data_IF_964259359310
#
_entry.id   IF_964259359310
#
_cell.length_a   1.000
_cell.length_b   1.000
_cell.length_c   1.000
_cell.angle_alpha   90.00
_cell.angle_beta   90.00
_cell.angle_gamma   90.00
#
_symmetry.space_group_name_H-M   'P 1'
#
loop_
_entity.id
_entity.type
_entity.pdbx_description
1 polymer ?
#
# COMPACT_ATOMS: atom_id res chain seq x y z
N UNK A 1 -1.55 20.83 17.68
CA UNK A 1 -0.79 19.34 18.10
C UNK A 1 -0.15 18.90 19.55
N UNK A 2 -0.51 17.85 20.02
CA UNK A 2 -0.05 17.42 21.60
C UNK A 2 1.21 16.84 21.07
N UNK A 3 2.64 17.42 21.96
CA UNK A 3 3.44 17.35 22.36
C UNK A 3 4.08 16.21 22.06
N UNK A 4 3.33 15.36 22.65
CA UNK A 4 3.30 14.05 22.74
C UNK A 4 3.35 12.74 21.31
N UNK A 5 2.78 13.83 20.50
CA UNK A 5 2.00 12.95 19.49
C UNK A 5 3.54 13.12 18.36
N UNK A 6 4.89 13.60 18.52
CA UNK A 6 5.81 14.06 17.50
C UNK A 6 6.97 12.84 17.09
N UNK A 7 7.05 12.12 16.26
CA UNK A 7 7.55 11.83 15.66
C UNK A 7 9.46 12.12 16.06
N UNK A 8 10.37 10.80 16.02
CA UNK A 8 11.46 11.49 16.23
C UNK A 8 12.14 10.92 14.32
N UNK A 9 12.84 11.45 13.64
CA UNK A 9 13.49 11.25 12.32
C UNK A 9 15.14 10.90 12.46
N UNK A 10 15.44 10.01 13.46
CA UNK A 10 17.22 10.06 13.87
C UNK A 10 18.21 10.10 12.43
N UNK A 11 17.34 9.51 11.18
CA UNK A 11 18.58 10.09 10.13
C UNK A 11 18.10 11.52 9.30
N UNK A 12 19.10 12.29 9.20
CA UNK A 12 19.13 13.36 8.38
C UNK A 12 19.79 13.34 7.01
N UNK A 13 20.03 12.94 6.65
CA UNK A 13 20.69 12.55 5.06
C UNK A 13 19.14 12.23 4.95
N UNK A 14 18.46 12.67 3.37
CA UNK A 14 17.55 12.02 2.48
C UNK A 14 17.97 12.00 1.68
N UNK A 15 18.54 10.55 0.62
CA UNK A 15 18.82 10.71 -0.46
C UNK A 15 18.26 11.15 -1.81
N UNK A 16 18.69 11.74 -2.61
CA UNK A 16 18.03 12.25 -3.73
C UNK A 16 17.73 11.16 -4.67
N UNK A 17 16.32 11.18 -5.30
CA UNK A 17 16.09 10.19 -6.20
C UNK A 17 17.02 9.97 -7.69
N UNK A 18 16.99 8.76 -7.55
CA UNK A 18 18.00 7.62 -8.71
C UNK A 18 18.93 7.69 -7.47
N UNK A 19 19.10 7.96 -6.37
CA UNK A 19 20.63 7.62 -5.61
C UNK A 19 19.94 6.99 -4.10
N UNK A 20 21.47 5.89 -3.28
CA UNK A 20 21.44 5.47 -2.12
C UNK A 20 22.29 5.90 -1.42
N UNK A 21 21.64 5.95 0.27
CA UNK A 21 22.30 6.33 1.39
C UNK A 21 22.90 5.28 2.17
N UNK A 22 23.47 4.83 2.07
CA UNK A 22 24.33 3.49 3.39
C UNK A 22 24.06 4.43 4.84
N UNK A 23 23.31 3.52 5.30
CA UNK A 23 22.91 4.31 6.72
C UNK A 23 24.12 3.64 7.71
N UNK A 24 24.61 2.10 7.39
CA UNK A 24 25.62 1.42 7.94
C UNK A 24 25.92 0.19 6.52
N UNK A 25 26.85 -0.25 7.07
CA UNK A 25 27.18 -1.96 5.55
C UNK A 25 26.77 -2.26 5.89
N UNK A 26 25.55 -2.85 5.96
CA UNK A 26 24.44 -3.63 5.76
C UNK A 26 23.03 -3.01 5.64
N UNK A 27 22.73 -1.88 5.81
CA UNK A 27 21.35 -1.31 5.59
C UNK A 27 21.78 0.13 4.60
N UNK A 28 20.80 0.01 3.52
CA UNK A 28 20.88 0.96 2.59
C UNK A 28 19.53 1.62 1.74
N UNK A 29 19.57 2.71 1.97
CA UNK A 29 18.08 3.69 1.52
C UNK A 29 18.43 3.72 -0.33
N UNK A 30 17.50 2.93 -0.50
CA UNK A 30 17.47 3.85 -2.43
C UNK A 30 16.45 4.59 -2.40
N UNK A 31 16.24 5.59 -2.74
CA UNK A 31 15.34 6.59 -3.32
C UNK A 31 14.71 6.77 -4.58
N UNK A 32 13.66 5.89 -5.48
CA UNK A 32 13.26 6.21 -6.75
C UNK A 32 12.59 7.31 -7.02
N UNK A 33 12.12 7.89 -8.04
CA UNK A 33 11.21 9.09 -8.31
C UNK A 33 9.76 8.32 -8.70
N UNK A 34 8.64 9.20 -8.01
CA UNK A 34 7.21 8.87 -8.55
C UNK A 34 7.05 10.04 -9.24
N UNK A 35 6.27 9.63 -10.41
CA UNK A 35 5.38 10.92 -10.97
C UNK A 35 4.13 11.03 -10.68
N UNK A 36 4.06 11.55 -9.29
CA UNK A 36 2.84 11.57 -8.27
C UNK A 36 2.63 12.42 -6.87
N UNK A 37 1.95 13.06 -6.50
CA UNK A 37 2.48 13.98 -5.20
C UNK A 37 3.20 12.85 -4.18
N UNK A 38 3.25 11.76 -4.37
CA UNK A 38 4.31 11.54 -3.17
C UNK A 38 4.88 11.43 -4.78
N UNK A 39 6.39 11.85 -4.29
CA UNK A 39 7.58 12.20 -5.84
C UNK A 39 8.25 11.52 -5.31
N UNK A 40 8.24 10.18 -4.73
CA UNK A 40 9.73 9.39 -4.27
C UNK A 40 8.42 7.91 -3.69
N UNK A 41 9.12 6.62 -3.84
CA UNK A 41 8.98 5.50 -2.59
C UNK A 41 10.52 5.46 -2.44
N UNK A 42 10.56 5.31 -0.80
CA UNK A 42 12.14 4.34 -0.68
C UNK A 42 11.88 2.54 -0.75
N UNK A 43 13.03 1.92 -0.78
CA UNK A 43 13.33 0.79 -1.74
C UNK A 43 14.45 0.43 -0.48
N UNK A 44 14.34 -0.45 0.33
CA UNK A 44 15.75 -0.95 1.10
C UNK A 44 16.79 -2.22 0.27
N UNK A 45 17.65 -1.79 0.71
CA UNK A 45 18.71 -3.06 0.00
C UNK A 45 19.08 -3.25 1.51
N UNK A 46 19.40 -4.75 1.85
CA UNK A 46 19.84 -5.17 3.17
C UNK A 46 21.00 -6.39 2.95
N UNK A 47 22.48 -5.80 3.97
CA UNK A 47 23.78 -7.10 3.49
C UNK A 47 24.19 -6.09 2.34
N UNK A 48 25.80 -6.57 2.62
CA UNK A 48 26.51 -5.94 1.60
C UNK A 48 25.93 -5.85 0.33
N UNK A 49 26.79 -4.77 -0.66
CA UNK A 49 26.20 -4.55 -2.26
C UNK A 49 26.05 -5.70 -2.99
N UNK A 50 27.30 -6.11 -2.65
CA UNK A 50 27.83 -7.82 -3.93
C UNK A 50 26.74 -8.90 -2.98
N UNK A 51 25.99 -8.91 -2.20
CA UNK A 51 25.10 -10.08 -1.70
C UNK A 51 23.52 -9.71 -1.05
N UNK A 52 23.08 -8.35 -1.84
CA UNK A 52 22.03 -7.75 -1.35
C UNK A 52 20.58 -7.96 -1.29
N UNK A 53 20.26 -8.51 -0.52
CA UNK A 53 18.61 -8.52 -0.38
C UNK A 53 18.19 -6.82 -0.67
N UNK A 54 17.34 -7.14 -2.10
CA UNK A 54 16.40 -5.86 -2.26
C UNK A 54 14.92 -6.23 -1.66
N UNK A 55 14.28 -5.11 -1.17
CA UNK A 55 12.89 -4.30 -0.71
C UNK A 55 12.49 -3.67 -1.54
N UNK A 56 11.01 -4.28 -2.23
CA UNK A 56 10.38 -3.26 -3.62
C UNK A 56 11.85 -2.86 -4.21
N UNK A 57 10.51 -2.43 -5.60
CA UNK A 57 11.32 -2.07 -7.13
C UNK A 57 11.17 -0.95 -7.32
N UNK A 58 10.21 -0.10 -6.73
CA UNK A 58 9.76 1.04 -7.99
C UNK A 58 9.35 0.63 -8.88
N UNK A 59 8.42 1.72 -9.37
CA UNK A 59 7.41 1.86 -10.56
C UNK A 59 7.75 1.26 -12.12
N UNK A 60 6.79 0.87 -12.66
CA UNK A 60 7.98 0.52 -14.11
C UNK A 60 7.73 1.65 -15.09
N UNK A 61 8.92 2.37 -14.53
CA UNK A 61 9.03 3.80 -16.11
C UNK A 61 9.93 3.32 -16.44
N UNK A 62 10.58 4.05 -17.67
CA UNK A 62 11.79 4.43 -18.15
C UNK A 62 12.87 4.90 -17.36
N UNK A 63 12.69 6.41 -16.70
CA UNK A 63 13.39 6.93 -15.95
C UNK A 63 13.39 6.06 -14.63
N UNK A 64 13.03 5.89 -14.19
CA UNK A 64 13.09 4.41 -12.77
C UNK A 64 14.10 3.52 -13.44
N UNK A 65 13.64 2.98 -13.74
CA UNK A 65 14.93 1.90 -15.05
C UNK A 65 16.15 2.27 -15.30
N UNK A 66 16.38 3.22 -15.57
CA UNK A 66 17.44 3.66 -15.90
C UNK A 66 18.70 4.18 -14.62
N UNK A 67 17.75 4.92 -13.62
CA UNK A 67 18.00 5.13 -12.84
C UNK A 67 18.66 3.93 -11.78
N UNK A 68 18.15 2.64 -11.70
CA UNK A 68 18.61 1.82 -11.38
C UNK A 68 19.61 0.87 -12.38
N UNK A 69 19.29 1.35 -13.04
CA UNK A 69 20.81 0.76 -14.56
C UNK A 69 22.11 1.59 -13.89
N UNK A 70 22.10 2.60 -13.63
CA UNK A 70 23.18 3.72 -13.04
C UNK A 70 23.82 3.46 -12.00
N UNK A 71 22.49 3.25 -11.06
CA UNK A 71 23.12 2.94 -9.23
C UNK A 71 23.56 1.91 -9.42
N UNK A 72 23.11 0.96 -9.70
CA UNK A 72 23.52 -0.77 -10.14
C UNK A 72 25.14 -0.79 -10.51
N UNK A 73 25.47 0.01 -11.43
CA UNK A 73 26.53 -0.34 -12.29
C UNK A 73 27.49 0.48 -11.41
N UNK A 74 27.54 2.16 -11.22
CA UNK A 74 28.14 2.75 -10.31
C UNK A 74 28.19 1.92 -8.53
N UNK A 75 27.03 1.08 -7.73
CA UNK A 75 27.51 1.20 -6.90
C UNK A 75 28.06 -0.58 -6.61
N UNK A 76 28.10 -1.08 -7.78
CA UNK A 76 28.48 -2.48 -7.82
C UNK A 76 27.79 -3.02 -7.10
N UNK A 77 26.25 -3.09 -7.64
CA UNK A 77 25.46 -3.67 -6.52
C UNK A 77 25.04 -5.28 -7.50
N UNK A 78 24.84 -6.52 -6.39
CA UNK A 78 24.13 -7.47 -6.84
C UNK A 78 23.47 -7.86 -6.14
N UNK A 79 22.24 -8.00 -6.57
CA UNK A 79 20.81 -8.82 -5.97
C UNK A 79 20.92 -10.39 -5.74
N UNK A 80 21.03 -11.04 -4.84
CA UNK A 80 20.83 -12.46 -4.49
C UNK A 80 19.59 -12.80 -4.25
N UNK A 81 18.60 -11.64 -3.36
CA UNK A 81 17.10 -12.12 -3.09
C UNK A 81 16.13 -10.78 -3.64
N UNK A 82 15.08 -10.98 -3.85
CA UNK A 82 14.28 -9.62 -4.01
C UNK A 82 13.00 -10.43 -3.37
N UNK A 83 12.58 -9.31 -2.38
CA UNK A 83 11.17 -9.24 -1.82
C UNK A 83 10.41 -8.52 -2.00
N UNK A 84 9.01 -8.46 -2.48
CA UNK A 84 8.16 -7.63 -2.80
C UNK A 84 7.20 -7.52 -1.55
N UNK A 85 7.04 -5.71 -0.63
CA UNK A 85 5.78 -5.99 0.61
C UNK A 85 4.93 -6.06 -0.22
N UNK A 86 4.43 -5.82 -1.12
CA UNK A 86 2.89 -5.37 -1.57
C UNK A 86 2.79 -5.72 -2.95
N UNK A 87 1.62 -5.51 -3.44
CA UNK A 87 0.74 -5.40 -5.22
C UNK A 87 1.40 -3.90 -5.97
N UNK A 88 0.99 -2.78 -5.39
CA UNK A 88 1.44 -1.64 -5.81
C UNK A 88 2.34 -1.63 -6.66
N UNK A 89 2.17 -0.71 -7.99
CA UNK A 89 2.91 -0.39 -8.84
C UNK A 89 4.10 -0.01 -8.52
N UNK A 90 4.05 0.89 -7.75
CA UNK A 90 5.69 1.33 -7.25
C UNK A 90 6.50 0.96 -6.16
N UNK A 91 6.20 -0.30 -5.47
CA UNK A 91 6.26 -1.89 -5.14
C UNK A 91 6.88 -2.51 -6.03
N UNK A 92 6.12 -3.07 -6.81
CA UNK A 92 6.42 -4.69 -7.39
C UNK A 92 6.52 -4.22 -9.25
N UNK A 93 6.65 -2.76 -9.71
CA UNK A 93 6.13 -2.44 -10.71
C UNK A 93 7.82 -3.38 -11.58
N UNK A 94 9.01 -3.06 -11.12
CA UNK A 94 10.34 -3.75 -11.72
C UNK A 94 10.58 -5.11 -11.08
N UNK A 95 10.20 -5.73 -10.19
CA UNK A 95 10.20 -7.13 -9.99
C UNK A 95 10.80 -8.06 -10.56
N UNK A 96 9.83 -8.57 -12.19
CA UNK A 96 10.18 -9.10 -13.22
C UNK A 96 11.45 -8.85 -14.00
N UNK A 97 11.64 -7.58 -14.02
CA UNK A 97 12.81 -6.86 -14.23
C UNK A 97 14.14 -7.52 -13.43
N UNK A 98 13.95 -7.32 -12.77
CA UNK A 98 15.03 -7.85 -11.64
C UNK A 98 15.26 -9.33 -11.30
N UNK A 99 14.32 -9.99 -11.00
CA UNK A 99 13.86 -11.24 -11.37
C UNK A 99 15.00 -11.79 -12.60
N UNK A 100 14.57 -11.10 -13.95
CA UNK A 100 15.13 -11.19 -14.99
C UNK A 100 16.93 -10.93 -15.15
N UNK A 101 17.07 -10.15 -14.58
CA UNK A 101 18.48 -9.29 -14.65
C UNK A 101 19.54 -10.41 -13.70
N UNK A 102 18.99 -10.49 -12.38
CA UNK A 102 19.62 -11.17 -11.57
C UNK A 102 19.71 -12.75 -11.27
N UNK A 103 18.49 -13.13 -12.02
CA UNK A 103 18.13 -14.63 -12.24
C UNK A 103 18.09 -14.94 -10.42
N UNK A 104 17.45 -14.49 -10.04
CA UNK A 104 16.72 -14.21 -8.22
C UNK A 104 15.28 -14.86 -8.34
N UNK A 105 14.59 -16.02 -7.25
CA UNK A 105 13.63 -15.62 -7.05
C UNK A 105 12.63 -14.45 -6.54
N UNK A 106 11.79 -14.18 -6.92
CA UNK A 106 10.52 -13.48 -6.71
C UNK A 106 9.91 -13.63 -5.04
N UNK A 107 10.24 -13.37 -4.00
CA UNK A 107 9.37 -13.62 -2.22
C UNK A 107 8.54 -12.42 -2.51
N UNK A 108 7.19 -12.86 -2.47
CA UNK A 108 6.64 -12.21 -1.57
C UNK A 108 4.85 -13.03 -1.36
N UNK A 109 3.86 -12.27 -1.05
CA UNK A 109 2.47 -13.44 -0.14
C UNK A 109 1.92 -13.51 -1.65
N UNK A 110 1.18 -15.02 -1.04
CA UNK A 110 0.00 -15.24 -1.93
C UNK A 110 -0.83 -14.46 -2.67
N UNK A 111 -1.66 -13.92 -1.82
CA UNK A 111 -2.80 -12.76 -2.38
C UNK A 111 -2.22 -11.99 -3.01
N UNK A 112 -1.46 -11.13 -3.08
CA UNK A 112 -1.09 -9.90 -3.71
C UNK A 112 -0.35 -10.17 -4.75
N UNK A 113 0.49 -11.37 -4.97
CA UNK A 113 0.92 -11.90 -6.05
C UNK A 113 -0.07 -12.36 -7.31
N UNK A 114 -1.15 -13.30 -7.04
CA UNK A 114 -2.69 -13.62 -8.05
C UNK A 114 -3.63 -12.26 -8.03
N UNK A 115 -3.30 -11.58 -7.03
CA UNK A 115 -4.08 -9.87 -7.23
C UNK A 115 -3.28 -9.09 -8.52
N UNK A 116 -1.58 -9.18 -8.46
CA UNK A 116 -1.01 -8.49 -9.06
C UNK A 116 -1.66 -9.68 -10.86
N UNK A 117 -1.53 -10.53 -10.80
CA UNK A 117 -1.41 -11.28 -12.09
C UNK A 117 -2.90 -10.82 -12.70
N UNK A 118 -3.62 -11.31 -11.67
CA UNK A 118 -5.01 -10.94 -12.08
C UNK A 118 -5.79 -9.66 -12.88
N UNK A 119 -5.17 -8.46 -12.15
CA UNK A 119 -5.16 -7.04 -12.82
C UNK A 119 -4.07 -6.48 -14.07
N UNK A 120 -3.06 -7.19 -13.73
CA UNK A 120 -1.85 -7.64 -15.42
C UNK A 120 -2.58 -8.47 -16.47
N UNK A 121 -3.84 -9.36 -16.41
CA UNK A 121 -4.32 -9.81 -17.06
C UNK A 121 -5.79 -9.25 -17.95
N UNK A 122 -5.94 -7.97 -17.08
CA UNK A 122 -6.99 -7.34 -17.58
C UNK A 122 -6.84 -6.42 -18.34
N UNK A 123 -5.40 -6.14 -18.88
CA UNK A 123 -4.65 -5.10 -19.80
C UNK A 123 -5.35 -5.58 -20.94
N UNK A 124 -5.74 -4.34 -21.88
CA UNK A 124 -6.36 -4.33 -23.15
C UNK A 124 -7.64 -5.34 -23.44
N UNK A 125 -8.22 -6.01 -22.19
CA UNK A 125 -9.40 -6.93 -22.08
C UNK A 125 -10.95 -5.71 -21.84
N UNK A 126 -12.01 -6.14 -22.05
CA UNK A 126 -13.01 -5.34 -21.93
C UNK A 126 -13.49 -5.31 -19.85
N UNK A 127 -13.75 -4.02 -19.65
CA UNK A 127 -14.62 -3.93 -18.43
C UNK A 127 -16.47 -4.79 -18.17
N UNK A 128 -15.29 -5.58 -16.98
CA UNK A 128 -16.92 -6.35 -16.66
C UNK A 128 -17.98 -5.98 -16.29
N UNK A 129 -19.05 -6.00 -16.87
CA UNK A 129 -20.42 -5.45 -15.91
C UNK A 129 -20.48 -5.36 -14.59
N UNK A 130 -20.39 -6.31 -14.04
CA UNK A 130 -20.25 -5.58 -12.32
C UNK A 130 -19.29 -5.02 -11.69
N UNK A 131 -17.90 -4.63 -12.49
CA UNK A 131 -17.35 -3.22 -12.35
C UNK A 131 -18.44 -1.99 -12.73
N UNK A 132 -18.78 -2.07 -13.59
CA UNK A 132 -19.72 -0.99 -14.03
C UNK A 132 -20.74 -1.08 -13.14
N UNK A 133 -21.74 -1.69 -12.88
CA UNK A 133 -22.92 -2.05 -11.87
C UNK A 133 -22.15 -1.84 -10.55
N UNK A 134 -21.18 -1.87 -9.80
CA UNK A 134 -20.34 -1.62 -8.35
C UNK A 134 -20.35 0.03 -8.47
N UNK A 135 -19.47 0.76 -9.75
CA UNK A 135 -19.65 2.17 -9.62
C UNK A 135 -20.66 2.46 -9.89
N UNK A 136 -22.13 2.03 -10.78
CA UNK A 136 -23.34 2.97 -10.76
C UNK A 136 -23.68 2.74 -9.61
N UNK A 137 -23.81 1.48 -8.94
CA UNK A 137 -24.07 1.76 -7.36
C UNK A 137 -24.19 2.61 -6.73
N UNK A 138 -22.52 2.95 -6.31
CA UNK A 138 -22.14 3.86 -5.89
C UNK A 138 -22.52 5.43 -6.03
N UNK A 139 -22.93 5.44 -6.86
CA UNK A 139 -23.80 6.70 -7.30
C UNK A 139 -22.76 7.78 -8.25
N UNK A 140 -21.97 6.56 -8.97
CA UNK A 140 -21.11 7.53 -10.05
C UNK A 140 -21.60 8.31 -11.19
N UNK A 141 -21.63 9.47 -11.85
CA UNK A 141 -22.11 9.92 -12.95
C UNK A 141 -21.65 9.22 -13.82
N UNK A 142 -22.85 9.40 -15.36
CA UNK A 142 -22.08 8.55 -16.79
C UNK A 142 -20.76 8.97 -16.84
N UNK A 143 -20.30 9.79 -17.23
CA UNK A 143 -19.17 11.04 -17.44
C UNK A 143 -17.58 10.02 -16.43
N UNK A 144 -18.08 10.07 -15.37
CA UNK A 144 -17.04 9.21 -14.57
C UNK A 144 -16.89 7.85 -15.04
N UNK A 145 -18.40 7.15 -14.84
CA UNK A 145 -18.25 5.71 -15.44
C UNK A 145 -17.20 5.76 -16.83
N UNK A 146 -17.23 6.59 -17.87
CA UNK A 146 -16.83 6.43 -19.29
C UNK A 146 -15.38 6.50 -18.52
N UNK A 147 -14.79 7.58 -17.55
CA UNK A 147 -13.67 7.29 -17.39
C UNK A 147 -12.86 6.16 -16.54
N UNK A 148 -13.73 5.93 -16.31
CA UNK A 148 -13.35 4.41 -15.33
C UNK A 148 -13.06 3.41 -16.52
N UNK A 149 -14.00 3.13 -17.46
CA UNK A 149 -13.62 2.10 -19.07
C UNK A 149 -12.85 2.21 -19.81
N UNK A 150 -12.36 3.74 -20.08
CA UNK A 150 -10.95 3.95 -20.54
C UNK A 150 -9.64 4.06 -19.92
N UNK A 151 -9.46 3.58 -18.35
CA UNK A 151 -8.84 3.63 -17.78
C UNK A 151 -8.91 1.92 -17.49
N UNK A 152 -9.49 1.12 -17.72
CA UNK A 152 -9.69 -0.55 -17.15
C UNK A 152 -8.73 -1.41 -17.59
N UNK A 153 -7.76 -1.98 -16.67
CA UNK A 153 -6.71 -2.73 -17.80
C UNK A 153 -4.93 -1.72 -17.04
N UNK A 154 -5.28 -0.57 -16.92
CA UNK A 154 -4.32 0.14 -17.24
C UNK A 154 -2.80 -0.30 -16.25
N UNK A 155 -3.28 -1.44 -15.13
CA UNK A 155 -2.60 -1.45 -14.26
C UNK A 155 -0.99 -2.84 -14.72
N UNK A 156 -1.58 -3.65 -15.94
CA UNK A 156 -0.78 -4.20 -16.80
C UNK A 156 0.56 -3.48 -17.44
N UNK A 157 0.20 -2.24 -17.77
CA UNK A 157 1.17 -1.03 -18.54
C UNK A 157 2.10 -0.61 -17.99
N UNK A 158 2.08 -0.52 -16.76
CA UNK A 158 2.83 -0.08 -15.34
C UNK A 158 3.90 -1.13 -14.54
N UNK A 159 3.59 -2.51 -14.74
CA UNK A 159 4.39 -3.05 -14.15
C UNK A 159 4.98 -4.04 -15.40
N UNK A 160 5.93 -4.04 -15.11
CA UNK A 160 6.67 -5.43 -15.68
C UNK A 160 6.55 -6.50 -15.12
N UNK A 161 6.18 -7.50 -16.47
CA UNK A 161 6.00 -8.99 -16.37
C UNK A 161 6.29 -9.82 -15.24
N UNK A 162 5.98 -10.22 -14.79
CA UNK A 162 5.66 -11.11 -13.17
C UNK A 162 6.58 -12.20 -13.91
N UNK A 163 7.29 -13.37 -13.35
CA UNK A 163 7.88 -14.17 -13.53
C UNK A 163 6.29 -15.01 -13.30
N UNK A 164 6.60 -16.34 -13.70
CA UNK A 164 5.25 -17.31 -13.72
C UNK A 164 5.52 -18.24 -12.22
N UNK A 165 6.80 -18.08 -11.57
CA UNK A 165 7.12 -18.61 -10.62
C UNK A 165 7.61 -17.64 -9.08
N UNK A 166 7.05 -18.05 -8.14
CA UNK A 166 7.07 -17.24 -7.19
C UNK A 166 7.42 -18.05 -5.83
N UNK A 167 8.77 -17.38 -4.73
CA UNK A 167 8.97 -18.13 -3.22
C UNK A 167 7.58 -17.09 -2.10
N UNK A 168 6.84 -18.19 -1.80
CA UNK A 168 5.81 -17.75 -1.19
C UNK A 168 6.18 -17.03 0.17
N UNK A 169 6.45 -16.01 0.65
CA UNK A 169 6.12 -15.54 2.31
C UNK A 169 4.84 -15.22 2.83
N UNK A 170 4.81 -15.56 4.15
CA UNK A 170 3.59 -15.34 5.18
C UNK A 170 3.81 -14.98 6.42
N UNK A 171 2.61 -14.45 6.88
CA UNK A 171 3.00 -13.92 8.28
C UNK A 171 3.43 -14.88 9.28
N UNK A 172 4.41 -14.51 10.20
CA UNK A 172 5.38 -15.91 10.89
C UNK A 172 6.17 -16.62 10.34
N UNK A 173 6.40 -16.23 8.71
CA UNK A 173 7.31 -16.57 8.00
C UNK A 173 8.97 -16.41 8.86
N UNK A 174 10.10 -16.97 8.94
CA UNK A 174 11.16 -16.26 9.62
C UNK A 174 12.19 -16.35 8.17
N UNK A 175 12.46 -15.24 7.61
CA UNK A 175 13.47 -15.73 6.51
C UNK A 175 15.03 -15.18 7.02
N UNK A 176 15.92 -15.73 6.26
CA UNK A 176 17.50 -15.60 6.56
C UNK A 176 17.51 -13.95 5.52
N UNK A 177 18.08 -12.70 5.98
CA UNK A 177 18.80 -11.75 5.08
C UNK A 177 19.96 -11.43 5.92
N UNK A 178 21.02 -11.66 5.23
CA UNK A 178 22.35 -11.16 5.49
C UNK A 178 22.75 -11.54 6.91
N UNK A 179 22.57 -12.46 7.13
CA UNK A 179 22.75 -13.26 8.31
C UNK A 179 22.08 -13.00 9.79
N UNK A 180 20.72 -12.28 9.44
CA UNK A 180 19.93 -12.39 10.75
C UNK A 180 18.41 -12.59 10.21
N UNK A 181 17.65 -12.52 11.00
CA UNK A 181 16.47 -13.27 11.26
C UNK A 181 15.83 -12.12 10.89
N UNK A 182 14.77 -12.29 9.86
CA UNK A 182 13.40 -11.21 9.82
C UNK A 182 12.18 -11.96 9.70
N UNK A 183 11.61 -11.30 10.91
CA UNK A 183 10.03 -11.77 10.62
C UNK A 183 9.20 -11.53 9.96
N UNK A 184 8.34 -12.16 8.93
CA UNK A 184 7.44 -11.52 8.02
C UNK A 184 5.91 -11.13 9.04
N UNK A 185 5.40 -10.26 9.08
CA UNK A 185 3.94 -9.70 9.86
C UNK A 185 3.32 -9.14 8.85
N UNK A 186 2.59 -10.11 8.55
CA UNK A 186 0.88 -9.37 7.72
C UNK A 186 0.34 -8.73 8.20
N UNK A 187 0.16 -7.57 7.20
CA UNK A 187 -0.62 -5.95 7.67
C UNK A 187 -2.24 -6.48 6.16
N UNK A 188 -3.09 -6.17 6.54
CA UNK A 188 -4.29 -6.06 5.83
C UNK A 188 -5.63 -4.85 5.83
N UNK A 189 -5.56 -4.40 4.44
CA UNK A 189 -6.93 -3.39 4.49
C UNK A 189 -5.93 -2.20 2.98
N UNK A 190 -4.71 -1.96 3.34
CA UNK A 190 -4.19 -1.29 2.03
C UNK A 190 -4.12 -2.38 0.66
N UNK A 191 -3.91 -3.94 1.29
CA UNK A 191 -3.91 -4.81 0.38
C UNK A 191 -3.96 -5.79 1.03
N UNK A 192 -4.71 -6.59 0.47
CA UNK A 192 -5.13 -8.32 1.17
C UNK A 192 -4.08 -8.91 1.97
N UNK A 193 -3.26 -9.27 1.58
CA UNK A 193 -1.98 -9.61 2.10
C UNK A 193 -0.51 -8.85 2.36
N UNK A 194 -0.42 -7.67 2.27
CA UNK A 194 1.16 -6.78 2.70
C UNK A 194 1.99 -7.37 3.75
N UNK A 195 3.28 -7.37 3.15
CA UNK A 195 4.50 -7.95 4.21
C UNK A 195 5.01 -6.77 4.90
N UNK A 196 5.23 -7.02 6.00
CA UNK A 196 6.29 -6.24 6.80
C UNK A 196 7.52 -7.50 7.21
N UNK A 197 8.55 -6.67 7.06
CA UNK A 197 9.74 -7.39 7.53
C UNK A 197 10.48 -6.68 9.08
N UNK A 198 10.32 -7.30 10.26
CA UNK A 198 11.03 -7.11 11.45
C UNK A 198 12.08 -7.50 11.49
N UNK A 199 12.88 -7.35 12.41
CA UNK A 199 14.32 -7.92 12.60
C UNK A 199 14.49 -7.42 13.87
N UNK A 200 14.37 -8.48 14.93
CA UNK A 200 14.35 -8.27 16.56
C UNK A 200 15.56 -7.46 16.80
N UNK A 201 16.72 -8.53 16.25
CA UNK A 201 17.93 -8.56 16.71
C UNK A 201 19.07 -6.76 16.26
N UNK A 202 17.94 -6.64 14.70
CA UNK A 202 18.39 -4.84 14.34
C UNK A 202 17.48 -3.62 14.72
N UNK A 203 16.66 -4.27 15.64
CA UNK A 203 15.49 -3.29 16.00
C UNK A 203 15.10 -2.05 14.63
N UNK A 204 14.38 -3.21 13.96
CA UNK A 204 14.50 -2.58 12.13
C UNK A 204 13.20 -3.18 12.17
N UNK A 205 11.80 -2.12 11.56
CA UNK A 205 10.93 -2.33 10.91
C UNK A 205 10.56 -1.80 9.46
N UNK A 206 11.15 -2.80 8.45
CA UNK A 206 10.67 -2.49 6.82
C UNK A 206 8.97 -2.75 6.93
N UNK A 207 8.50 -1.23 6.59
CA UNK A 207 6.94 -1.43 6.82
C UNK A 207 5.81 -1.30 5.74
N UNK A 208 6.72 -1.09 4.67
CA UNK A 208 6.46 -0.87 3.26
C UNK A 208 5.17 0.05 3.44
N UNK A 209 4.13 0.29 3.13
CA UNK A 209 2.87 0.88 3.36
C UNK A 209 2.18 0.87 4.31
N UNK A 210 2.51 -0.04 5.13
CA UNK A 210 1.81 -0.22 6.19
C UNK A 210 1.38 0.39 7.55
N UNK A 211 2.37 1.35 7.46
CA UNK A 211 2.80 2.23 8.42
C UNK A 211 3.91 3.47 7.81
N UNK A 212 3.04 4.44 7.56
CA UNK A 212 3.67 5.93 7.43
C UNK A 212 3.57 6.65 8.12
N UNK A 213 5.18 7.79 7.77
CA UNK A 213 4.68 8.63 9.13
C UNK A 213 3.69 9.64 9.17
N UNK A 214 3.54 10.41 7.99
CA UNK A 214 3.02 11.54 7.74
C UNK A 214 1.33 11.05 6.97
N UNK A 215 1.17 10.45 6.19
CA UNK A 215 -0.33 9.95 5.52
C UNK A 215 -0.73 8.81 6.15
N UNK A 216 -1.71 8.44 6.12
CA UNK A 216 -2.32 7.36 5.97
C UNK A 216 -2.32 6.27 4.46
N UNK A 217 -2.12 5.08 4.56
CA UNK A 217 -2.54 4.54 3.32
C UNK A 217 -3.83 4.58 3.05
N UNK A 218 -4.02 4.33 1.14
CA UNK A 218 -5.12 4.29 1.31
C UNK A 218 -5.77 2.87 1.12
N UNK A 219 -7.10 2.92 2.16
CA UNK A 219 -7.74 1.43 2.32
C UNK A 219 -9.00 1.56 1.64
N UNK A 220 -9.51 0.73 0.38
CA UNK A 220 -10.50 0.96 0.19
C UNK A 220 -11.33 -0.64 -0.77
N UNK A 221 -12.68 -0.63 -0.67
CA UNK A 221 -12.89 -1.39 -1.97
C UNK A 221 -13.43 -1.45 -3.07
N UNK A 222 -12.89 -2.86 -4.16
CA UNK A 222 -12.91 -2.77 -5.17
C UNK A 222 -14.23 -3.63 -5.59
N UNK A 223 -14.44 -3.34 -7.03
CA UNK A 223 -15.22 -4.50 -7.90
C UNK A 223 -14.99 -5.52 -7.90
N UNK A 224 -14.09 -5.99 -7.60
CA UNK A 224 -13.47 -7.60 -7.51
C UNK A 224 -14.14 -8.11 -6.01
N UNK A 225 -14.19 -7.41 -4.81
CA UNK A 225 -14.84 -7.83 -3.57
C UNK A 225 -15.80 -6.88 -2.98
N UNK A 226 -16.78 -6.61 -3.62
CA UNK A 226 -17.61 -5.37 -3.57
C UNK A 226 -17.82 -5.35 -1.75
N UNK A 227 -18.33 -6.36 -1.12
CA UNK A 227 -18.37 -6.46 -0.26
C UNK A 227 -17.79 -6.46 1.44
N UNK A 228 -16.05 -6.46 1.15
CA UNK A 228 -15.22 -6.52 2.04
C UNK A 228 -15.08 -5.46 2.43
N UNK A 229 -14.55 -5.67 3.96
CA UNK A 229 -14.16 -4.67 5.04
C UNK A 229 -12.85 -3.96 5.02
N UNK A 230 -12.24 -3.84 3.90
CA UNK A 230 -10.62 -3.87 4.46
C UNK A 230 -10.54 -2.66 5.43
N UNK A 231 -11.13 -1.98 6.08
CA UNK A 231 -10.72 -0.67 6.96
C UNK A 231 -10.87 -1.30 8.32
N UNK A 232 -11.65 -2.26 8.68
CA UNK A 232 -11.60 -2.84 9.89
C UNK A 232 -10.34 -4.26 9.91
N UNK A 233 -10.02 -4.99 8.36
CA UNK A 233 -8.66 -5.58 8.34
C UNK A 233 -7.45 -4.72 8.72
N UNK A 234 -7.16 -3.41 8.29
CA UNK A 234 -6.49 -2.20 8.38
C UNK A 234 -6.46 -1.68 10.13
N UNK A 235 -7.56 -1.85 10.73
CA UNK A 235 -7.28 -1.21 12.06
C UNK A 235 -6.77 -2.32 12.95
N UNK A 236 -7.30 -3.79 13.15
CA UNK A 236 -6.54 -5.15 13.21
C UNK A 236 -5.04 -5.09 13.27
N UNK A 237 -4.97 -4.98 11.68
CA UNK A 237 -3.58 -4.94 11.83
C UNK A 237 -2.40 -3.66 12.33
N UNK A 238 -3.12 -3.08 12.24
CA UNK A 238 -2.56 -1.67 12.90
C UNK A 238 -2.34 -1.93 14.55
N UNK A 239 -3.35 -3.10 15.29
CA UNK A 239 -3.11 -3.20 16.78
C UNK A 239 -1.92 -4.07 16.82
N UNK A 240 -2.02 -5.31 15.79
CA UNK A 240 -1.47 -6.69 15.64
C UNK A 240 0.16 -5.64 15.92
N UNK A 241 0.55 -4.79 15.01
CA UNK A 241 1.61 -4.07 15.09
C UNK A 241 2.06 -3.74 16.24
N UNK A 242 1.33 -2.97 16.80
CA UNK A 242 1.33 -2.72 18.32
C UNK A 242 1.61 -3.59 19.06
N UNK A 243 1.18 -4.86 19.37
CA UNK A 243 1.27 -5.83 19.92
C UNK A 243 2.80 -7.00 19.67
N UNK A 244 3.32 -6.95 18.64
CA UNK A 244 4.57 -7.53 17.39
C UNK A 244 5.80 -6.64 18.02
N UNK A 245 5.75 -5.55 17.30
CA UNK A 245 6.82 -4.78 17.56
C UNK A 245 7.23 -3.63 18.81
N UNK A 246 8.72 -3.72 19.32
CA UNK A 246 8.98 -2.34 20.24
C UNK A 246 8.39 -1.11 19.73
N UNK A 247 7.90 -0.54 20.61
CA UNK A 247 8.31 0.98 21.13
C UNK A 247 8.97 1.52 19.87
N UNK A 248 10.47 1.66 20.77
CA UNK A 248 11.81 2.05 19.78
C UNK A 248 11.87 1.33 18.49
N UNK A 249 11.40 0.18 18.07
CA UNK A 249 11.82 -0.09 16.73
C UNK A 249 11.61 1.11 15.63
N UNK A 250 13.06 1.12 15.02
CA UNK A 250 13.27 2.23 13.72
C UNK A 250 12.12 1.44 12.38
N UNK A 251 11.23 2.62 12.12
CA UNK A 251 10.43 2.01 11.16
C UNK A 251 11.11 2.71 10.00
N UNK A 252 11.14 1.63 8.62
CA UNK A 252 11.54 1.51 7.38
C UNK A 252 10.67 2.27 6.65
N UNK A 253 10.17 3.31 5.91
CA UNK A 253 8.87 3.46 5.59
C UNK A 253 8.88 3.24 3.83
N UNK A 254 7.89 2.85 3.01
CA UNK A 254 7.85 3.14 1.80
C UNK A 254 7.96 4.78 1.06
N UNK A 255 7.49 5.28 2.32
CA UNK A 255 7.25 6.71 1.47
C UNK A 255 7.59 7.59 2.96
N UNK A 256 8.60 8.68 3.06
CA UNK A 256 8.92 9.46 3.78
C UNK A 256 10.37 9.47 4.11
N UNK A 257 10.66 9.52 6.06
CA UNK A 257 11.68 9.32 6.30
C UNK A 257 11.28 7.94 7.10
N UNK A 258 12.80 7.11 7.62
CA UNK A 258 12.70 6.73 8.38
C UNK A 258 12.36 7.15 10.26
N UNK A 259 11.59 6.46 11.02
CA UNK A 259 11.07 7.25 11.88
C UNK A 259 11.23 6.70 13.23
N UNK A 260 11.08 6.54 14.56
CA UNK A 260 10.79 6.33 15.95
C UNK A 260 9.39 6.82 16.28
N UNK A 261 8.73 5.70 17.21
CA UNK A 261 7.59 5.86 17.71
C UNK A 261 6.26 5.51 17.38
N UNK A 262 6.72 4.19 16.58
CA UNK A 262 5.65 3.08 15.77
C UNK A 262 4.45 3.29 16.63
N UNK A 263 3.98 2.84 18.02
CA UNK A 263 3.29 3.12 18.57
C UNK A 263 2.06 4.39 18.55
N UNK A 264 2.83 5.22 18.97
CA UNK A 264 2.35 6.91 18.94
C UNK A 264 1.65 6.89 16.68
N UNK A 265 2.32 6.24 16.46
CA UNK A 265 1.36 6.74 14.74
C UNK A 265 0.49 5.58 14.83
N UNK A 266 0.63 4.27 15.22
CA UNK A 266 -0.25 3.16 14.93
C UNK A 266 -1.78 3.56 15.57
N UNK A 267 -1.38 3.99 16.90
CA UNK A 267 -2.67 5.08 17.49
C UNK A 267 -3.43 6.11 17.12
N UNK A 268 -2.48 6.65 16.53
CA UNK A 268 -2.91 8.28 15.50
C UNK A 268 -3.79 7.98 14.41
N UNK A 269 -3.14 6.39 13.71
CA UNK A 269 -3.99 5.87 12.56
C UNK A 269 -5.46 5.84 12.86
N UNK A 270 -5.43 4.92 13.88
CA UNK A 270 -6.89 3.93 14.68
C UNK A 270 -7.72 5.54 14.75
N UNK A 271 -6.97 5.94 15.84
CA UNK A 271 -7.74 7.12 16.14
C UNK A 271 -9.08 7.93 14.73
N UNK A 272 -7.79 8.19 14.04
CA UNK A 272 -8.32 9.09 12.60
C UNK A 272 -9.22 8.60 12.14
N UNK A 273 -9.01 6.85 11.84
CA UNK A 273 -10.38 6.37 11.21
C UNK A 273 -11.90 5.88 12.21
N UNK A 274 -11.38 5.88 13.36
CA UNK A 274 -12.44 5.91 14.49
C UNK A 274 -13.37 6.76 14.52
N UNK A 275 -12.88 8.60 14.57
CA UNK A 275 -13.16 9.52 14.58
C UNK A 275 -13.62 9.67 13.01
N UNK A 276 -13.18 9.37 11.99
CA UNK A 276 -14.18 9.31 10.77
C UNK A 276 -15.15 8.43 10.79
N UNK A 277 -15.43 7.49 10.74
CA UNK A 277 -16.34 6.21 11.28
C UNK A 277 -17.58 7.09 12.35
N UNK A 278 -17.40 7.66 13.06
CA UNK A 278 -18.26 8.49 14.17
C UNK A 278 -18.77 9.80 13.47
N UNK A 279 -18.12 10.11 12.58
CA UNK A 279 -18.71 11.49 11.69
C UNK A 279 -19.71 10.97 10.50
N UNK A 280 -19.17 9.68 10.05
CA UNK A 280 -19.61 9.27 9.28
C UNK A 280 -21.13 8.68 9.34
N UNK A 281 -21.13 7.87 10.74
CA UNK A 281 -22.48 7.44 11.16
C UNK A 281 -23.41 9.38 11.70
N UNK A 282 -22.83 9.63 12.52
CA UNK A 282 -23.94 11.14 12.83
C UNK A 282 -24.36 11.59 11.21
N UNK A 283 -23.86 11.90 10.12
CA UNK A 283 -24.13 12.43 9.00
C UNK A 283 -24.78 11.65 7.99
N UNK A 284 -25.22 10.40 8.57
CA UNK A 284 -25.81 9.15 7.51
C UNK A 284 -27.41 9.31 8.64
N UNK A 285 -27.87 10.31 9.14
CA UNK A 285 -29.41 10.53 9.15
C UNK A 285 -30.37 10.47 7.93
N UNK A 286 -30.03 10.38 7.02
CA UNK A 286 -30.86 10.26 6.01
C UNK A 286 -30.12 9.45 4.79
N UNK A 287 -30.65 8.90 3.67
CA UNK A 287 -29.89 7.70 2.83
C UNK A 287 -29.26 8.73 1.88
N UNK A 288 -27.75 8.09 2.32
CA UNK A 288 -26.83 8.84 1.06
C UNK A 288 -26.47 7.93 0.05
N UNK A 289 -25.83 8.28 -0.92
CA UNK A 289 -24.96 7.01 -1.31
C UNK A 289 -23.59 7.41 -1.03
N UNK A 290 -22.36 6.69 -1.79
CA UNK A 290 -21.03 6.57 -1.51
C UNK A 290 -20.40 7.76 -1.67
N UNK A 291 -20.85 8.44 -2.94
CA UNK A 291 -20.27 9.65 -3.42
C UNK A 291 -20.98 10.99 -2.63
N UNK A 292 -21.91 10.89 -1.53
CA UNK A 292 -22.27 11.97 -1.19
C UNK A 292 -21.62 12.11 0.29
N UNK A 293 -20.79 11.07 0.90
CA UNK A 293 -20.16 11.17 1.62
C UNK A 293 -18.46 11.52 1.63
N UNK A 294 -18.41 12.00 0.47
CA UNK A 294 -16.74 12.41 0.33
C UNK A 294 -16.60 13.78 1.23
N UNK A 295 -17.70 15.07 1.41
CA UNK A 295 -17.33 16.28 2.41
C UNK A 295 -17.05 15.76 3.59
N UNK A 296 -17.77 14.39 4.22
CA UNK A 296 -17.23 14.21 5.35
C UNK A 296 -15.72 13.36 5.64
N UNK A 297 -15.33 12.17 4.35
CA UNK A 297 -14.15 11.57 5.09
C UNK A 297 -12.92 12.40 4.30
N UNK A 298 -13.34 13.73 3.11
CA UNK A 298 -11.79 13.96 2.42
C UNK A 298 -12.29 15.10 3.03
N UNK A 299 -10.62 15.99 3.43
CA UNK A 299 -11.03 17.87 3.25
C UNK A 299 -10.26 18.28 2.21
N UNK A 300 -9.53 17.39 1.20
CA UNK A 300 -9.66 18.03 -0.28
C UNK A 300 -11.17 17.64 -0.93
N UNK A 301 -11.14 18.85 -2.11
CA UNK A 301 -11.87 18.59 -3.13
C UNK A 301 -11.80 16.94 -3.76
N UNK A 302 -12.40 16.24 -4.65
CA UNK A 302 -12.34 14.87 -5.44
C UNK A 302 -12.22 15.16 -6.09
N UNK A 303 -11.83 15.35 -7.24
CA UNK A 303 -11.83 15.79 -9.11
C UNK A 303 -11.21 14.24 -9.74
N UNK A 304 -11.81 14.58 -10.97
CA UNK A 304 -12.01 13.48 -12.15
C UNK A 304 -10.34 12.40 -11.81
N UNK A 305 -9.29 13.03 -10.91
CA UNK A 305 -7.99 12.33 -10.56
C UNK A 305 -8.28 11.06 -9.61
N UNK A 306 -9.28 11.14 -8.89
CA UNK A 306 -9.03 10.84 -7.59
C UNK A 306 -10.41 10.27 -6.90
N UNK A 307 -11.49 10.32 -7.77
CA UNK A 307 -12.79 9.95 -7.46
C UNK A 307 -12.92 8.65 -7.38
N UNK A 308 -12.21 7.61 -8.08
CA UNK A 308 -12.35 5.89 -7.86
C UNK A 308 -12.02 5.47 -6.89
N UNK A 309 -10.43 5.99 -5.88
CA UNK A 309 -9.74 6.09 -4.76
C UNK A 309 -11.05 6.62 -3.72
N UNK A 310 -11.17 7.68 -3.69
CA UNK A 310 -12.26 8.42 -2.56
C UNK A 310 -14.06 7.62 -2.31
N UNK A 311 -13.92 6.90 -3.66
CA UNK A 311 -15.58 6.03 -3.66
C UNK A 311 -14.91 4.73 -3.11
N UNK A 312 -13.67 3.98 -3.17
CA UNK A 312 -13.55 2.98 -2.61
C UNK A 312 -13.05 2.82 -1.51
N UNK A 313 -12.42 3.96 -0.80
CA UNK A 313 -12.14 4.41 0.96
C UNK A 313 -13.53 4.69 1.14
N UNK A 314 -14.26 5.35 0.76
CA UNK A 314 -16.12 6.08 1.24
C UNK A 314 -16.51 4.52 1.60
N UNK A 315 -16.87 3.36 0.54
CA UNK A 315 -17.24 2.44 0.94
C UNK A 315 -16.91 1.53 1.68
N UNK A 316 -15.38 1.31 2.06
CA UNK A 316 -14.78 1.05 2.87
C UNK A 316 -15.58 1.54 4.29
N UNK A 317 -15.48 2.44 4.42
CA UNK A 317 -15.84 3.32 5.92
C UNK A 317 -17.38 2.82 5.92
N UNK A 318 -18.25 2.57 5.09
CA UNK A 318 -19.54 2.30 4.67
C UNK A 318 -19.97 0.62 5.30
N UNK A 319 -19.15 0.21 4.53
CA UNK A 319 -19.18 -1.24 5.02
C UNK A 319 -18.25 -1.86 5.94
N UNK A 320 -17.77 -0.81 7.06
CA UNK A 320 -17.33 -1.35 8.28
C UNK A 320 -18.60 -0.85 9.30
N UNK A 321 -19.13 0.12 8.90
CA UNK A 321 -20.71 1.03 10.18
C UNK A 321 -21.11 -0.40 9.37
N UNK A 322 -21.97 -0.77 8.63
CA UNK A 322 -22.23 -1.85 8.07
C UNK A 322 -22.58 -3.52 8.82
N UNK A 323 -21.04 -3.94 9.13
CA UNK A 323 -20.72 -4.67 9.57
C UNK A 323 -20.63 -4.55 11.08
N UNK A 324 -20.08 -3.26 11.67
CA UNK A 324 -21.05 -3.21 12.79
C UNK A 324 -22.44 -2.55 13.56
N UNK A 325 -23.20 -2.81 12.49
CA UNK A 325 -24.34 -3.10 12.84
C UNK A 325 -25.03 -1.50 13.24
N UNK A 326 -24.05 -0.51 12.29
CA UNK A 326 -24.70 1.32 13.10
C UNK A 326 -25.03 1.63 11.53
N UNK A 327 -24.87 1.11 10.25
CA UNK A 327 -25.86 1.58 9.07
C UNK A 327 -26.10 0.36 8.40
N UNK A 328 -27.41 0.40 7.67
CA UNK A 328 -27.80 -0.29 6.77
C UNK A 328 -28.11 0.15 5.52
N UNK A 329 -27.60 -0.72 4.28
CA UNK A 329 -27.40 -0.28 2.71
C UNK A 329 -28.92 -0.77 1.96
N UNK A 330 -29.96 -0.11 1.58
CA UNK A 330 -30.91 -0.66 0.51
C UNK A 330 -30.33 -0.02 -0.99
N UNK A 331 -30.62 -0.82 -1.95
CA UNK A 331 -30.86 -0.51 -3.32
C UNK A 331 -32.22 -0.05 -3.63
N UNK A 332 -31.92 1.52 -4.32
CA UNK A 332 -32.75 1.81 -5.13
C UNK A 332 -32.68 2.22 -6.39
N UNK A 333 -33.11 1.80 -7.73
CA UNK A 333 -32.95 2.14 -9.13
C UNK A 333 -31.85 1.85 -9.14
N UNK A 334 -31.09 0.98 -9.20
CA UNK A 334 -29.57 0.79 -9.13
C UNK A 334 -28.67 1.47 -8.30
N UNK A 335 -29.57 2.61 -7.50
CA UNK A 335 -28.60 3.28 -6.71
C UNK A 335 -28.32 2.53 -5.53
N UNK A 336 -27.05 2.44 -4.48
CA UNK A 336 -27.39 1.83 -3.08
C UNK A 336 -26.92 3.26 -2.14
N UNK A 337 -27.98 3.20 -1.28
CA UNK A 337 -27.89 4.18 -0.06
C UNK A 337 -27.73 3.48 1.06
N UNK A 338 -27.05 4.46 1.89
CA UNK A 338 -26.81 4.21 3.31
C UNK A 338 -27.48 4.90 4.19
N UNK A 339 -27.79 4.18 5.41
CA UNK A 339 -28.60 5.28 6.21
C UNK A 339 -28.27 4.72 7.46
N UNK A 340 -28.09 5.52 8.75
CA UNK A 340 -27.86 5.05 10.36
C UNK A 340 -29.12 3.95 10.60
N UNK A 341 -29.15 3.41 11.36
CA UNK A 341 -30.23 2.51 11.77
C UNK A 341 -30.54 3.01 12.90
#
# INVERSE_FOLDING_TARGET
>A
MNPDTRLEFPIDTVPKNGTMYSINDDLHWVRMPLPMSLNHINLWLIGSKDQATLVDTGMFLDDVKSAWTDLISKEKIDIKKLIVTHMHPDHIGLAGWFVKKFNVPLCMSRTDYLQCRLLAADTGEYVPHEAIDFYTQAGLSEKQIKNYIERFGFFGSIIHKLPDAYNRIKHGDVISIAGDEWECIEGRGHTMEHICLFSKAKNLLISGDQLLPKITSHVGVFPTEPNANPLDDWLESCKRLIDLVPEDVLVLPAHGRPFLGAHKRLKTIINHHEESLNKLEEFLTTPKRSVDVFPVLFKREIDDGNFLMATGESIAHLNCLIERGLVSRNISEGIAFYERV
#
